data_IF_004050920002
#
_entry.id   IF_004050920002
#
_cell.length_a   1.000
_cell.length_b   1.000
_cell.length_c   1.000
_cell.angle_alpha   90.00
_cell.angle_beta   90.00
_cell.angle_gamma   90.00
#
_symmetry.space_group_name_H-M   'P 1'
#
loop_
_entity.id
_entity.type
_entity.pdbx_description
1 polymer ?
#
# COMPACT_ATOMS: atom_id res chain seq x y z
N UNK A 1 16.10 5.48 -35.49
CA UNK A 1 16.55 4.93 -34.24
C UNK A 1 16.96 3.95 -34.20
N UNK A 2 18.23 3.89 -33.17
CA UNK A 2 19.29 3.15 -33.05
C UNK A 2 20.56 3.87 -34.11
N UNK A 3 20.81 5.29 -34.08
CA UNK A 3 21.54 5.89 -35.31
C UNK A 3 23.02 6.19 -35.10
N UNK A 4 23.12 5.44 -33.91
CA UNK A 4 24.92 5.86 -33.08
C UNK A 4 25.62 3.89 -32.62
N UNK A 5 26.21 3.65 -32.71
CA UNK A 5 27.41 2.88 -32.10
C UNK A 5 26.78 3.04 -30.48
N UNK A 6 26.55 3.47 -29.98
CA UNK A 6 26.42 3.81 -28.64
C UNK A 6 25.07 3.38 -28.29
N UNK A 7 23.94 3.56 -29.45
CA UNK A 7 22.42 3.44 -28.69
C UNK A 7 22.62 1.71 -29.54
N UNK A 8 23.35 1.31 -30.08
CA UNK A 8 23.14 -0.29 -30.53
C UNK A 8 23.91 -0.94 -29.43
N UNK A 9 24.58 -0.50 -29.03
CA UNK A 9 25.67 -0.65 -27.72
C UNK A 9 24.46 -1.12 -26.27
N UNK A 10 23.94 -0.55 -26.30
CA UNK A 10 22.28 0.32 -25.42
C UNK A 10 21.75 -0.71 -25.38
N UNK A 11 20.99 -0.72 -26.43
CA UNK A 11 19.98 -1.72 -26.87
C UNK A 11 20.36 -3.33 -26.47
N UNK A 12 21.14 -4.19 -26.50
CA UNK A 12 21.86 -5.23 -26.54
C UNK A 12 22.20 -5.65 -25.04
N UNK A 13 22.81 -3.82 -24.60
CA UNK A 13 22.78 -4.30 -23.03
C UNK A 13 21.47 -4.20 -22.48
N UNK A 14 20.52 -3.66 -22.64
CA UNK A 14 19.27 -3.72 -22.37
C UNK A 14 17.96 -5.19 -22.56
N UNK A 15 18.40 -5.27 -24.11
CA UNK A 15 17.62 -7.03 -24.19
C UNK A 15 18.54 -8.12 -23.59
N UNK A 16 20.21 -7.67 -23.16
CA UNK A 16 20.25 -8.86 -22.73
C UNK A 16 20.11 -8.59 -20.38
N UNK A 17 20.11 -7.71 -20.27
CA UNK A 17 19.71 -7.42 -18.96
C UNK A 17 18.27 -7.22 -18.53
N UNK A 18 17.73 -6.51 -19.03
CA UNK A 18 16.12 -5.91 -18.98
C UNK A 18 16.35 -4.76 -18.57
N UNK A 19 14.85 -3.80 -17.77
CA UNK A 19 14.97 -2.92 -16.95
C UNK A 19 15.64 -3.19 -15.56
N UNK A 20 15.89 -2.07 -14.78
CA UNK A 20 16.37 -1.60 -13.15
C UNK A 20 14.95 -1.97 -12.78
N UNK A 21 14.89 -2.33 -11.38
CA UNK A 21 13.45 -2.29 -10.68
C UNK A 21 13.69 -1.08 -9.70
N UNK A 22 13.26 -0.54 -9.01
CA UNK A 22 13.62 1.00 -8.54
C UNK A 22 13.68 0.56 -6.96
N UNK A 23 14.29 0.81 -6.19
CA UNK A 23 14.83 0.52 -4.79
C UNK A 23 13.82 0.50 -4.05
N UNK A 24 12.62 1.48 -4.02
CA UNK A 24 11.20 2.02 -3.41
C UNK A 24 10.36 0.27 -3.20
N UNK A 25 10.17 0.18 -4.53
CA UNK A 25 10.12 -1.12 -4.80
C UNK A 25 10.18 -2.12 -4.09
N UNK A 26 11.78 -2.77 -4.07
CA UNK A 26 12.36 -3.65 -3.73
C UNK A 26 12.06 -3.46 -2.26
N UNK A 27 12.17 -2.55 -1.54
CA UNK A 27 11.95 -1.98 0.19
C UNK A 27 10.51 -2.19 0.29
N UNK A 28 9.91 -1.42 -0.51
CA UNK A 28 7.91 -1.93 -0.27
C UNK A 28 8.28 -2.88 0.62
N UNK A 29 8.33 -3.93 -1.13
CA UNK A 29 7.98 -5.63 -0.56
C UNK A 29 8.38 -6.54 0.37
N UNK A 30 9.92 -5.94 0.76
CA UNK A 30 10.50 -6.48 1.71
C UNK A 30 9.82 -6.14 3.20
N UNK A 31 9.80 -4.57 3.63
CA UNK A 31 8.96 -4.15 4.64
C UNK A 31 7.59 -5.06 4.94
N UNK A 32 6.79 -5.08 3.39
CA UNK A 32 5.43 -6.16 3.30
C UNK A 32 5.21 -7.53 3.90
N UNK A 33 6.63 -7.87 3.23
CA UNK A 33 6.83 -9.35 3.95
C UNK A 33 6.93 -9.59 5.35
N UNK A 34 8.04 -8.56 5.53
CA UNK A 34 8.69 -8.43 7.58
C UNK A 34 7.36 -8.41 8.04
N UNK A 35 6.22 -7.22 7.76
CA UNK A 35 5.40 -6.66 8.24
C UNK A 35 3.54 -7.84 8.50
N UNK A 36 3.65 -8.27 7.51
CA UNK A 36 2.97 -9.56 7.42
C UNK A 36 3.63 -11.07 8.34
N UNK A 37 4.77 -11.14 8.13
CA UNK A 37 5.57 -12.05 9.55
C UNK A 37 5.60 -11.98 10.61
N UNK A 38 5.49 -10.49 11.22
CA UNK A 38 5.20 -10.09 12.90
C UNK A 38 3.63 -10.01 12.69
N UNK A 39 2.88 -9.86 11.83
CA UNK A 39 1.50 -9.96 11.99
C UNK A 39 1.51 -11.56 12.39
N UNK A 40 1.51 -12.31 11.53
CA UNK A 40 1.56 -13.65 11.94
C UNK A 40 1.94 -14.38 12.71
N UNK A 41 2.99 -14.05 13.10
CA UNK A 41 3.77 -14.29 14.91
C UNK A 41 3.05 -13.85 15.91
N UNK A 42 2.40 -12.51 15.92
CA UNK A 42 1.81 -11.90 17.01
C UNK A 42 0.33 -12.79 16.94
N UNK A 43 -0.34 -12.89 15.89
CA UNK A 43 -1.52 -13.83 16.18
C UNK A 43 -1.66 -14.92 16.17
N UNK A 44 -0.75 -15.78 15.93
CA UNK A 44 -0.12 -16.86 16.80
C UNK A 44 0.11 -17.44 18.13
N UNK A 45 0.45 -15.79 18.63
CA UNK A 45 0.05 -16.61 19.88
C UNK A 45 -1.07 -16.20 20.99
N UNK A 46 -2.45 -16.39 20.13
CA UNK A 46 -3.54 -16.08 21.02
C UNK A 46 -4.35 -17.57 20.13
N UNK A 47 -4.95 -18.16 20.96
CA UNK A 47 -4.95 -19.39 20.78
C UNK A 47 -6.46 -19.25 20.36
N UNK A 48 -7.26 -19.17 19.45
CA UNK A 48 -8.23 -18.67 19.15
C UNK A 48 -9.61 -19.98 19.32
N UNK A 49 -9.00 -21.31 19.66
CA UNK A 49 -9.37 -22.08 20.51
C UNK A 49 -9.63 -22.46 21.77
N UNK A 50 -9.22 -21.43 22.00
CA UNK A 50 -9.14 -21.05 24.22
C UNK A 50 -10.21 -19.44 24.67
N UNK A 51 -10.42 -19.97 25.87
CA UNK A 51 -11.27 -18.86 26.47
C UNK A 51 -10.04 -18.64 27.21
N UNK A 52 -9.68 -16.81 27.03
CA UNK A 52 -8.74 -16.00 28.12
C UNK A 52 -9.67 -15.66 29.44
N UNK A 53 -8.78 -15.83 30.14
CA UNK A 53 -9.94 -15.03 31.83
C UNK A 53 -9.56 -14.07 31.66
N UNK A 54 -10.81 -13.29 32.13
CA UNK A 54 -10.98 -11.68 32.53
C UNK A 54 -9.86 -10.62 32.75
N UNK A 55 -8.57 -11.66 33.58
CA UNK A 55 -7.80 -11.19 34.27
C UNK A 55 -6.53 -10.63 32.95
N UNK A 56 -6.64 -11.78 31.93
CA UNK A 56 -5.66 -11.23 30.30
C UNK A 56 -6.22 -11.32 29.72
N UNK A 57 -7.81 -11.25 29.53
CA UNK A 57 -8.55 -11.17 27.98
C UNK A 57 -8.59 -9.75 27.02
N UNK A 58 -8.39 -8.62 27.82
CA UNK A 58 -8.11 -6.79 27.38
C UNK A 58 -6.97 -7.08 26.29
N UNK A 59 -6.00 -7.95 27.25
CA UNK A 59 -4.75 -7.71 26.37
C UNK A 59 -4.50 -8.58 25.26
N UNK A 60 -5.16 -9.86 25.48
CA UNK A 60 -5.04 -10.51 24.59
C UNK A 60 -6.13 -10.09 23.05
N UNK A 61 -6.99 -9.43 23.54
CA UNK A 61 -8.05 -8.93 22.41
C UNK A 61 -6.51 -7.76 22.02
N UNK A 62 -5.98 -7.14 22.46
CA UNK A 62 -5.54 -5.97 21.98
C UNK A 62 -3.87 -6.69 21.04
N UNK A 63 -3.63 -7.80 21.27
CA UNK A 63 -3.11 -8.32 19.97
C UNK A 63 -3.32 -8.60 18.78
N UNK A 64 -4.58 -9.06 19.13
CA UNK A 64 -5.44 -9.63 17.67
C UNK A 64 -5.36 -7.85 16.89
N UNK A 65 -5.78 -6.80 17.45
CA UNK A 65 -5.64 -5.27 17.10
C UNK A 65 -4.32 -5.13 16.87
N UNK A 66 -3.56 -5.16 17.01
CA UNK A 66 -2.05 -4.95 16.79
C UNK A 66 -1.77 -6.06 15.45
N UNK A 67 -1.90 -7.62 15.34
CA UNK A 67 -1.88 -7.91 14.57
C UNK A 67 -2.58 -7.34 13.15
N UNK A 68 -4.08 -7.19 13.29
CA UNK A 68 -4.25 -6.47 12.09
C UNK A 68 -4.06 -5.12 11.79
N UNK A 69 -3.38 -4.32 12.84
CA UNK A 69 -2.39 -2.89 12.14
C UNK A 69 -1.17 -3.61 11.45
N UNK A 70 -0.83 -4.78 11.94
CA UNK A 70 0.40 -4.73 10.95
C UNK A 70 0.74 -5.55 9.52
N UNK A 71 -0.99 -6.01 9.73
CA UNK A 71 -1.31 -6.57 8.41
C UNK A 71 -1.99 -5.04 7.33
N UNK A 72 -2.24 -3.83 7.80
CA UNK A 72 -2.15 -3.17 7.61
C UNK A 72 -1.30 -2.51 6.65
N UNK A 73 -0.24 -2.00 7.77
CA UNK A 73 1.26 -1.98 7.23
C UNK A 73 1.56 -2.67 5.63
N UNK A 74 1.10 -4.18 6.03
CA UNK A 74 1.81 -4.78 4.89
C UNK A 74 0.72 -4.86 3.45
N UNK A 75 -0.50 -4.47 3.70
CA UNK A 75 -1.51 -3.91 2.39
C UNK A 75 -0.48 -2.17 2.20
N UNK A 76 -0.39 -1.34 3.02
CA UNK A 76 0.20 0.07 2.40
C UNK A 76 1.52 -0.46 1.79
N UNK A 77 2.58 -1.15 2.37
CA UNK A 77 3.58 -1.60 1.02
C UNK A 77 3.63 -2.72 -0.07
N UNK A 78 2.38 -3.03 -0.27
CA UNK A 78 2.60 -3.77 -1.51
C UNK A 78 1.71 -2.71 -2.17
N UNK A 79 0.83 -2.00 -1.49
CA UNK A 79 0.06 -0.75 -2.58
C UNK A 79 1.10 -0.01 -2.76
N UNK A 80 2.11 0.30 -2.49
CA UNK A 80 3.46 1.41 -2.92
C UNK A 80 4.02 0.46 -3.95
N UNK A 81 4.28 -0.54 -3.59
CA UNK A 81 5.10 -0.91 -4.80
C UNK A 81 4.33 -1.47 -6.12
N UNK A 82 2.97 -2.18 -5.90
CA UNK A 82 2.01 -2.20 -6.92
C UNK A 82 1.86 -0.69 -7.75
N UNK A 83 1.96 -0.02 -6.93
CA UNK A 83 1.55 1.77 -7.68
C UNK A 83 2.80 2.02 -8.94
N UNK A 84 3.85 1.08 -8.49
CA UNK A 84 4.89 2.00 -9.08
C UNK A 84 5.27 0.56 -10.48
N UNK A 85 5.20 -0.86 -10.16
CA UNK A 85 5.36 -1.65 -10.99
C UNK A 85 5.00 -1.53 -12.46
N UNK A 86 3.92 -0.57 -12.65
CA UNK A 86 3.44 -1.32 -14.19
C UNK A 86 4.11 0.31 -14.93
N UNK A 87 4.99 1.02 -14.37
CA UNK A 87 6.20 1.88 -14.86
C UNK A 87 7.52 1.95 -14.47
N UNK A 88 7.87 0.69 -15.08
CA UNK A 88 9.69 0.35 -14.39
C UNK A 88 10.25 0.77 -15.88
N UNK A 89 9.73 0.77 -16.71
CA UNK A 89 10.13 1.04 -18.50
C UNK A 89 10.30 2.62 -18.80
N UNK A 90 11.37 3.10 -19.51
CA UNK A 90 10.98 4.38 -19.83
C UNK A 90 9.74 4.28 -20.90
N UNK A 91 9.58 4.01 -21.95
CA UNK A 91 8.31 4.04 -22.68
C UNK A 91 6.90 4.28 -21.53
N UNK A 92 7.01 3.59 -20.95
CA UNK A 92 5.83 3.59 -19.78
C UNK A 92 6.18 5.09 -18.68
N UNK A 93 7.05 5.48 -18.77
CA UNK A 93 7.28 6.82 -18.24
C UNK A 93 7.20 8.18 -18.64
N UNK A 94 7.66 8.23 -20.33
CA UNK A 94 7.47 8.73 -21.08
C UNK A 94 5.68 8.94 -21.28
N UNK A 95 5.40 8.43 -21.54
CA UNK A 95 3.60 8.03 -21.61
C UNK A 95 3.15 8.70 -20.81
N UNK A 96 2.97 8.34 -19.32
CA UNK A 96 2.78 9.08 -17.76
C UNK A 96 3.08 10.13 -17.85
N UNK A 97 4.46 11.02 -18.30
CA UNK A 97 4.85 11.76 -18.03
C UNK A 97 4.29 13.26 -19.41
N UNK A 98 3.86 12.63 -20.36
CA UNK A 98 3.23 13.33 -21.23
C UNK A 98 1.78 13.72 -21.08
N UNK A 99 0.90 12.40 -20.69
CA UNK A 99 0.00 12.41 -20.12
C UNK A 99 -0.23 13.33 -19.01
N UNK A 100 0.73 13.29 -17.88
CA UNK A 100 0.50 14.60 -16.42
C UNK A 100 0.56 15.60 -17.22
N UNK A 101 1.78 16.03 -18.46
CA UNK A 101 1.56 17.70 -18.75
C UNK A 101 -0.18 18.13 -19.74
N UNK A 102 -0.52 16.88 -20.12
CA UNK A 102 -1.30 17.20 -20.90
C UNK A 102 -2.46 17.44 -20.45
N UNK A 103 -2.54 16.42 -18.75
CA UNK A 103 -3.54 16.65 -17.93
C UNK A 103 -3.39 18.04 -16.93
N UNK A 104 -2.07 18.69 -16.75
CA UNK A 104 -1.78 20.04 -16.33
C UNK A 104 -2.16 21.05 -17.08
N UNK A 105 -1.65 20.82 -18.34
CA UNK A 105 -2.19 21.97 -19.62
C UNK A 105 -3.58 21.96 -19.57
N UNK A 106 -4.66 21.09 -19.39
CA UNK A 106 -5.54 20.97 -20.05
C UNK A 106 -6.70 21.56 -18.97
N UNK A 107 -6.24 21.54 -17.84
CA UNK A 107 -6.94 21.88 -16.41
C UNK A 107 -5.97 23.63 -15.74
N UNK A 108 -5.25 24.47 -16.86
CA UNK A 108 -4.72 25.37 -16.41
C UNK A 108 -3.82 25.66 -14.81
N UNK A 109 -3.29 24.38 -14.67
CA UNK A 109 -2.63 24.23 -13.99
C UNK A 109 -1.32 24.93 -13.92
N UNK A 110 -1.16 26.31 -12.97
CA UNK A 110 0.14 26.86 -13.56
C UNK A 110 0.74 27.29 -12.08
N UNK A 111 2.06 26.98 -11.92
CA UNK A 111 3.06 25.90 -12.47
C UNK A 111 2.39 24.25 -12.37
N UNK A 112 2.84 23.51 -13.53
CA UNK A 112 2.43 22.24 -13.16
C UNK A 112 3.27 21.51 -12.10
N UNK A 113 1.84 20.78 -11.25
CA UNK A 113 2.81 19.95 -9.90
C UNK A 113 3.55 19.03 -10.25
N UNK A 114 4.04 18.70 -9.44
CA UNK A 114 4.90 17.77 -9.50
C UNK A 114 4.55 16.11 -9.47
N UNK A 115 5.11 15.44 -10.63
CA UNK A 115 4.39 14.08 -10.59
C UNK A 115 4.51 13.35 -10.18
N UNK A 116 3.68 12.57 -8.81
CA UNK A 116 4.35 11.92 -7.99
C UNK A 116 4.40 10.39 -8.22
N UNK A 117 4.31 9.90 -9.15
CA UNK A 117 5.11 8.82 -10.24
C UNK A 117 6.04 8.83 -9.85
N UNK A 118 7.23 10.26 -10.20
CA UNK A 118 8.71 10.14 -10.28
C UNK A 118 9.44 10.66 -9.22
N UNK A 119 8.21 11.26 -8.18
CA UNK A 119 8.63 11.60 -6.79
C UNK A 119 9.04 10.26 -6.18
N UNK A 120 7.61 9.26 -6.55
CA UNK A 120 7.66 7.71 -5.86
C UNK A 120 8.87 6.95 -6.46
N UNK A 121 8.88 6.97 -7.27
CA UNK A 121 10.30 5.70 -7.98
C UNK A 121 11.23 6.52 -7.26
N UNK A 122 11.70 7.74 -7.17
CA UNK A 122 13.29 8.24 -5.98
C UNK A 122 12.97 8.02 -5.04
N UNK A 123 11.70 8.06 -4.45
CA UNK A 123 11.61 7.87 -2.86
C UNK A 123 12.01 6.57 -2.32
N UNK A 124 12.89 6.58 -1.20
CA UNK A 124 13.61 5.35 -0.56
C UNK A 124 13.00 5.61 0.70
N UNK A 125 13.57 6.59 1.08
CA UNK A 125 13.25 7.14 2.71
C UNK A 125 11.59 6.75 3.17
N UNK A 126 10.69 6.68 2.20
CA UNK A 126 9.07 6.57 2.87
C UNK A 126 9.02 5.11 3.51
N UNK A 127 9.36 4.49 2.40
CA UNK A 127 9.32 2.73 2.93
C UNK A 127 10.26 2.08 3.24
N UNK A 128 11.76 2.97 3.73
CA UNK A 128 12.70 2.59 4.64
C UNK A 128 11.99 2.80 6.08
N UNK A 129 11.39 4.05 6.01
CA UNK A 129 11.04 4.61 7.68
C UNK A 129 10.11 3.54 8.33
N UNK A 130 9.48 2.83 7.60
CA UNK A 130 8.60 1.60 7.84
C UNK A 130 9.67 0.72 8.28
N UNK A 131 10.28 0.21 7.32
CA UNK A 131 11.17 -1.03 7.23
C UNK A 131 12.03 -0.81 8.98
N UNK A 132 12.45 -0.02 9.46
CA UNK A 132 13.07 1.04 10.69
C UNK A 132 12.11 0.46 11.84
N UNK A 133 10.87 1.16 11.46
CA UNK A 133 9.94 1.25 12.46
C UNK A 133 9.59 -0.38 12.59
N UNK A 134 8.97 -1.11 11.90
CA UNK A 134 9.19 -2.37 12.26
C UNK A 134 10.42 -3.43 12.82
N UNK A 135 11.15 -2.92 12.47
CA UNK A 135 12.92 -3.61 13.12
C UNK A 135 12.79 -3.14 14.51
N UNK A 136 12.23 -2.14 15.01
CA UNK A 136 12.05 -1.56 16.65
C UNK A 136 10.86 -2.35 17.04
N UNK A 137 10.37 -3.21 16.27
CA UNK A 137 9.12 -4.11 17.20
C UNK A 137 9.88 -5.13 17.46
N UNK A 138 10.01 -5.87 19.01
CA UNK A 138 10.10 -6.93 19.27
C UNK A 138 9.49 -7.17 20.14
N UNK A 139 9.25 -8.79 19.74
CA UNK A 139 8.45 -9.70 20.01
C UNK A 139 8.36 -11.00 21.16
N UNK A 140 9.74 -10.90 21.61
CA UNK A 140 10.21 -11.86 22.22
C UNK A 140 9.53 -11.49 24.12
N UNK A 141 9.15 -10.59 23.90
CA UNK A 141 8.88 -10.25 25.66
C UNK A 141 7.11 -10.94 25.55
N UNK A 142 6.85 -10.40 24.49
CA UNK A 142 5.41 -10.53 24.14
C UNK A 142 5.43 -12.16 24.64
N UNK A 143 5.99 -13.18 23.23
CA UNK A 143 5.74 -14.51 23.23
C UNK A 143 6.24 -15.37 24.41
N UNK A 144 7.00 -14.69 25.36
CA UNK A 144 7.37 -15.17 26.70
C UNK A 144 6.02 -15.15 27.54
N UNK A 145 5.91 -13.95 27.44
CA UNK A 145 4.33 -13.93 28.73
C UNK A 145 2.79 -14.18 27.74
N UNK A 146 2.82 -14.66 26.72
CA UNK A 146 1.80 -15.29 26.29
C UNK A 146 1.90 -16.60 26.02
N UNK A 147 3.28 -17.25 26.01
CA UNK A 147 3.59 -18.75 26.31
C UNK A 147 3.33 -19.24 27.80
N UNK A 148 3.63 -18.44 28.73
CA UNK A 148 3.45 -18.64 30.11
C UNK A 148 1.88 -18.97 30.37
N UNK A 149 1.19 -17.75 29.81
CA UNK A 149 -0.02 -17.75 30.15
C UNK A 149 -0.77 -19.25 29.25
N UNK A 150 -0.43 -19.17 28.03
CA UNK A 150 -1.53 -20.49 26.68
C UNK A 150 -0.68 -21.62 27.92
N UNK A 151 0.25 -21.76 28.55
CA UNK A 151 0.87 -23.24 29.50
C UNK A 151 -0.15 -23.45 30.30
N UNK A 152 -0.86 -22.54 31.10
CA UNK A 152 -1.26 -22.53 32.40
C UNK A 152 -3.12 -22.88 31.70
N UNK A 153 -3.23 -22.29 30.52
CA UNK A 153 -4.93 -22.13 29.94
C UNK A 153 -5.13 -23.72 29.26
N UNK A 154 -3.93 -24.26 28.48
CA UNK A 154 -3.78 -25.51 28.48
C UNK A 154 -3.74 -26.91 29.59
N UNK A 155 -3.33 -26.63 30.54
CA UNK A 155 -3.09 -27.86 31.59
C UNK A 155 -4.59 -27.70 32.87
N UNK A 156 -5.35 -26.52 32.82
CA UNK A 156 -6.54 -26.34 33.43
C UNK A 156 -7.22 -27.03 32.38
N UNK A 157 -7.40 -26.82 30.96
CA UNK A 157 -8.28 -27.93 29.83
C UNK A 157 -7.54 -29.30 29.33
N UNK A 158 -6.58 -29.50 29.59
CA UNK A 158 -6.34 -30.79 30.23
C UNK A 158 -6.64 -31.82 31.25
N UNK A 159 -7.18 -31.51 32.28
CA UNK A 159 -7.78 -32.00 33.67
C UNK A 159 -9.04 -33.11 33.22
N UNK A 160 -9.54 -32.97 31.94
CA UNK A 160 -10.99 -34.03 31.90
C UNK A 160 -10.20 -35.68 30.68
N UNK A 161 -9.53 -35.77 30.77
CA UNK A 161 -8.85 -36.69 29.92
C UNK A 161 -7.87 -37.59 30.75
N UNK A 162 -7.69 -38.28 31.34
CA UNK A 162 -6.41 -39.04 31.77
C UNK A 162 -7.14 -40.13 32.87
N UNK A 163 -8.10 -41.36 33.35
CA UNK A 163 -8.38 -41.33 34.27
C UNK A 163 -9.11 -42.92 34.16
N UNK A 164 -8.76 -43.84 33.84
CA UNK A 164 -9.17 -45.47 34.27
C UNK A 164 -8.77 -45.50 35.51
N UNK A 165 -9.73 -44.92 36.60
CA UNK A 165 -9.29 -45.98 38.21
C UNK A 165 -10.95 -46.12 38.67
N UNK A 166 -10.58 -47.23 38.69
CA UNK A 166 -11.61 -47.93 39.67
C UNK A 166 -11.09 -47.82 40.92
N UNK A 167 -11.82 -47.02 41.43
CA UNK A 167 -11.65 -46.21 42.91
C UNK A 167 -13.09 -45.78 43.72
N UNK A 168 -13.79 -46.65 44.34
CA UNK A 168 -14.86 -45.50 45.36
C UNK A 168 -14.69 -44.43 46.19
N UNK A 169 -15.30 -43.43 45.28
CA UNK A 169 -14.61 -41.92 46.30
C UNK A 169 -15.61 -41.56 45.23
N UNK A 170 -16.86 -40.37 45.94
CA UNK A 170 -17.27 -39.66 45.21
C UNK A 170 -16.44 -38.72 44.24
N UNK A 171 -17.36 -39.17 42.65
CA UNK A 171 -16.52 -38.40 41.49
C UNK A 171 -17.48 -36.68 41.09
N UNK A 172 -15.98 -36.00 41.28
CA UNK A 172 -16.16 -34.47 41.05
C UNK A 172 -17.27 -34.14 40.30
N UNK A 173 -18.07 -33.58 39.67
CA UNK A 173 -19.24 -33.05 39.04
C UNK A 173 -19.18 -33.32 37.25
N UNK A 174 -19.05 -33.43 36.31
CA UNK A 174 -18.67 -33.36 34.84
C UNK A 174 -18.88 -31.56 34.78
N UNK A 175 -17.59 -31.25 34.70
CA UNK A 175 -18.26 -29.52 34.27
C UNK A 175 -17.69 -28.76 35.18
N UNK A 176 -16.76 -28.56 36.02
CA UNK A 176 -15.42 -27.88 36.65
C UNK A 176 -14.28 -28.00 36.55
N UNK A 177 -13.58 -28.29 35.40
CA UNK A 177 -12.32 -28.08 35.47
C UNK A 177 -11.72 -26.54 36.18
N UNK A 178 -10.54 -26.55 36.97
CA UNK A 178 -10.29 -25.51 38.20
C UNK A 178 -10.04 -24.43 36.78
N UNK A 179 -10.46 -22.78 36.87
CA UNK A 179 -10.16 -21.89 35.93
C UNK A 179 -8.44 -21.74 36.35
N UNK A 180 -7.76 -21.44 35.29
CA UNK A 180 -6.61 -20.89 34.64
C UNK A 180 -6.34 -20.38 35.71
N UNK A 181 -5.68 -20.40 36.89
CA UNK A 181 -4.95 -19.45 37.95
C UNK A 181 -3.56 -18.84 37.45
N UNK A 182 -3.94 -17.37 36.95
CA UNK A 182 -2.74 -16.42 36.12
C UNK A 182 -2.75 -15.79 37.50
N UNK A 183 -1.10 -15.87 37.88
CA UNK A 183 -0.29 -14.73 38.81
C UNK A 183 -0.05 -14.08 38.53
N UNK A 184 -0.08 -12.67 39.65
CA UNK A 184 0.12 -11.53 38.87
C UNK A 184 1.09 -10.92 38.47
N UNK A 185 2.14 -11.73 38.63
CA UNK A 185 3.55 -11.42 38.23
C UNK A 185 3.32 -11.73 36.26
N UNK A 186 2.86 -12.83 35.94
CA UNK A 186 2.46 -13.21 34.21
C UNK A 186 1.23 -11.90 33.50
N UNK A 187 0.36 -11.25 34.76
CA UNK A 187 -0.20 -10.25 34.30
C UNK A 187 0.29 -9.30 34.21
N UNK A 188 1.77 -8.68 35.02
CA UNK A 188 2.07 -7.72 34.97
C UNK A 188 2.80 -7.25 33.74
N UNK A 189 3.75 -8.92 33.51
CA UNK A 189 4.68 -9.29 32.37
C UNK A 189 4.22 -9.10 31.13
N UNK A 190 2.52 -9.74 30.85
CA UNK A 190 2.26 -9.57 29.57
C UNK A 190 1.50 -7.93 29.29
N UNK A 191 1.22 -7.11 30.45
CA UNK A 191 0.97 -5.75 30.33
C UNK A 191 1.76 -4.89 30.21
N UNK A 192 3.17 -4.96 30.22
CA UNK A 192 4.44 -4.52 30.09
C UNK A 192 4.85 -4.85 28.90
N UNK A 193 4.44 -5.66 28.63
CA UNK A 193 4.91 -6.23 27.00
C UNK A 193 4.19 -5.87 25.73
N UNK A 194 2.84 -5.58 26.40
CA UNK A 194 1.52 -5.21 25.32
C UNK A 194 1.98 -3.43 25.16
N UNK A 195 2.38 -2.81 26.35
CA UNK A 195 2.69 -1.45 26.28
C UNK A 195 3.26 -1.32 25.72
N UNK A 196 5.12 -2.10 25.62
CA UNK A 196 6.17 -1.58 25.30
C UNK A 196 5.70 -1.82 23.18
N UNK A 197 5.05 -2.96 22.95
CA UNK A 197 4.35 -2.96 21.75
C UNK A 197 3.35 -1.73 20.69
N UNK A 198 2.79 -1.43 21.72
CA UNK A 198 1.69 -0.40 21.26
C UNK A 198 2.36 0.97 20.94
N UNK A 199 3.63 1.30 22.07
CA UNK A 199 4.35 2.04 21.60
C UNK A 199 5.04 1.77 20.21
N UNK A 200 5.57 0.74 20.14
CA UNK A 200 5.95 0.29 18.87
C UNK A 200 5.42 0.58 17.36
N UNK A 201 4.44 0.04 17.64
CA UNK A 201 2.59 0.15 16.58
C UNK A 201 2.08 1.49 16.17
N UNK A 202 2.49 2.36 17.31
CA UNK A 202 2.09 3.92 17.30
C UNK A 202 3.41 4.02 15.71
N UNK A 203 4.18 3.65 16.24
CA UNK A 203 4.95 4.70 15.01
C UNK A 203 5.23 4.00 13.84
N UNK A 204 5.07 2.77 13.89
CA UNK A 204 4.74 1.45 12.23
C UNK A 204 3.05 2.40 11.73
N UNK A 205 2.50 2.75 12.50
CA UNK A 205 1.26 2.56 11.86
C UNK A 205 1.55 4.33 11.12
N UNK A 206 1.79 5.71 11.91
CA UNK A 206 2.20 6.34 11.28
C UNK A 206 2.79 6.45 10.22
N UNK A 207 4.06 5.44 10.21
CA UNK A 207 4.92 4.96 8.95
C UNK A 207 4.04 4.58 7.88
N UNK A 208 2.75 3.57 7.65
CA UNK A 208 2.11 2.90 7.27
C UNK A 208 1.46 4.13 6.32
N UNK A 209 0.62 4.94 7.04
CA UNK A 209 -0.30 6.07 6.58
C UNK A 209 0.71 6.82 5.63
N UNK A 210 1.96 7.09 6.04
CA UNK A 210 2.99 7.92 5.20
C UNK A 210 2.59 7.15 3.67
N UNK A 211 3.48 6.00 3.36
CA UNK A 211 3.28 4.80 2.97
C UNK A 211 2.22 4.45 1.90
N UNK A 212 1.02 4.89 2.33
CA UNK A 212 -0.64 4.66 2.06
C UNK A 212 -0.46 6.24 1.07
N UNK A 213 -0.27 6.95 1.42
CA UNK A 213 -0.43 8.46 1.51
C UNK A 213 0.20 8.36 0.26
N UNK A 214 1.59 8.19 -0.49
CA UNK A 214 2.28 7.99 -1.41
C UNK A 214 1.74 7.51 -2.37
N UNK A 215 1.13 6.02 -1.85
CA UNK A 215 0.74 5.07 -2.94
C UNK A 215 -0.48 5.59 -3.63
N UNK A 216 -1.40 6.25 -2.98
CA UNK A 216 -2.70 6.84 -3.27
C UNK A 216 -2.33 8.27 -4.51
N UNK A 217 -1.62 9.33 -3.78
CA UNK A 217 -1.05 10.01 -4.62
C UNK A 217 -0.41 9.75 -6.16
N UNK A 218 0.67 8.69 -5.83
CA UNK A 218 1.07 8.28 -7.26
C UNK A 218 -0.27 7.64 -8.04
N UNK A 219 -1.05 6.47 -7.48
CA UNK A 219 -2.22 6.36 -8.29
C UNK A 219 -2.94 6.83 -8.82
N UNK A 220 -2.90 8.05 -8.19
CA UNK A 220 -4.35 9.45 -8.27
C UNK A 220 -3.83 10.21 -9.60
N UNK A 221 -2.47 10.29 -9.67
CA UNK A 221 -1.92 11.38 -10.47
C UNK A 221 -1.37 10.37 -11.98
N UNK A 222 -1.06 9.34 -11.72
CA UNK A 222 -1.28 7.90 -13.01
C UNK A 222 -2.24 7.85 -13.36
N UNK A 223 -3.31 7.71 -13.12
CA UNK A 223 -5.07 7.80 -13.59
C UNK A 223 -5.14 9.36 -14.43
N UNK A 224 -4.83 10.30 -13.53
CA UNK A 224 -4.86 11.76 -14.16
C UNK A 224 -4.27 11.51 -15.52
N UNK A 225 -2.45 11.69 -15.36
CA UNK A 225 -2.06 11.66 -16.46
C UNK A 225 -2.54 10.10 -17.43
N UNK A 226 -3.02 9.61 -17.41
CA UNK A 226 -3.45 8.27 -18.47
C UNK A 226 -4.89 9.00 -19.20
N UNK A 227 -6.02 9.49 -17.86
CA UNK A 227 -7.04 10.26 -18.97
C UNK A 227 -6.56 11.30 -19.68
N UNK A 228 -5.51 12.72 -19.45
CA UNK A 228 -4.81 13.60 -19.93
C UNK A 228 -4.33 13.24 -21.33
N UNK A 229 -3.70 11.93 -21.17
CA UNK A 229 -3.23 11.38 -22.67
C UNK A 229 -4.46 11.23 -23.72
N UNK A 230 -5.11 10.27 -23.05
CA UNK A 230 -6.75 9.76 -23.56
C UNK A 230 -7.59 10.92 -24.47
N UNK A 231 -7.33 12.18 -23.46
CA UNK A 231 -8.40 12.99 -23.90
C UNK A 231 -7.46 13.83 -24.83
N UNK A 232 -6.16 14.19 -24.80
CA UNK A 232 -5.68 14.85 -25.90
C UNK A 232 -5.57 14.38 -27.14
N UNK A 233 -5.01 12.83 -27.46
CA UNK A 233 -5.39 12.21 -28.36
C UNK A 233 -6.78 12.63 -29.12
N UNK A 234 -7.42 12.52 -28.42
CA UNK A 234 -9.09 12.93 -28.78
C UNK A 234 -9.42 13.99 -29.15
N UNK A 235 -8.59 14.64 -28.63
CA UNK A 235 -9.22 16.31 -29.12
C UNK A 235 -8.18 16.32 -30.45
N UNK A 236 -6.63 15.99 -30.25
CA UNK A 236 -5.93 15.70 -31.33
C UNK A 236 -6.75 15.31 -32.74
N UNK A 237 -7.14 14.33 -32.89
CA UNK A 237 -7.71 13.34 -33.57
C UNK A 237 -8.94 14.48 -34.06
N UNK A 238 -9.81 14.76 -33.19
CA UNK A 238 -11.62 15.43 -33.54
C UNK A 238 -11.15 16.72 -34.79
N UNK A 239 -9.66 17.59 -33.93
CA UNK A 239 -9.45 18.50 -34.76
C UNK A 239 -8.81 18.48 -36.09
N UNK A 240 -8.43 17.19 -35.73
CA UNK A 240 -7.89 17.14 -37.46
C UNK A 240 -8.82 16.24 -38.37
N UNK A 241 -10.30 15.46 -37.96
CA UNK A 241 -10.86 14.71 -38.73
C UNK A 241 -12.21 15.81 -38.81
N UNK A 242 -12.82 17.30 -38.16
CA UNK A 242 -13.82 17.83 -38.48
C UNK A 242 -13.46 18.80 -39.66
N UNK A 243 -12.11 18.62 -40.47
CA UNK A 243 -12.38 19.07 -42.19
C UNK A 243 -12.61 18.38 -43.37
N UNK A 244 -12.23 17.01 -42.54
CA UNK A 244 -12.68 16.04 -43.39
C UNK A 244 -14.25 15.02 -43.78
N UNK A 245 -14.52 16.01 -45.02
CA UNK A 245 -15.87 15.55 -45.43
C UNK A 245 -16.86 13.92 -45.15
N UNK A 246 -15.83 13.24 -45.32
CA UNK A 246 -16.64 11.73 -44.53
C UNK A 246 -16.25 11.41 -43.61
N UNK A 247 -15.54 11.85 -42.72
CA UNK A 247 -15.72 11.23 -41.28
C UNK A 247 -16.23 12.95 -40.23
N UNK A 248 -15.91 13.99 -40.53
CA UNK A 248 -16.38 14.91 -39.91
C UNK A 248 -18.26 14.67 -39.44
N UNK A 249 -19.36 13.95 -40.12
CA UNK A 249 -20.82 14.03 -39.99
C UNK A 249 -20.61 12.89 -38.81
N UNK A 250 -19.90 11.52 -38.58
CA UNK A 250 -19.54 10.64 -37.81
C UNK A 250 -19.01 11.02 -36.63
N UNK A 251 -17.45 12.38 -36.46
CA UNK A 251 -17.23 12.84 -35.49
C UNK A 251 -18.33 13.87 -34.12
N UNK A 252 -18.66 14.91 -35.33
CA UNK A 252 -20.58 15.29 -34.76
C UNK A 252 -21.06 14.88 -33.84
N UNK A 253 -21.29 13.01 -34.24
CA UNK A 253 -21.98 12.39 -33.30
C UNK A 253 -21.73 11.54 -32.11
N UNK A 254 -20.03 11.49 -32.06
CA UNK A 254 -19.52 11.24 -31.08
C UNK A 254 -19.03 12.20 -30.10
N UNK A 255 -18.51 13.55 -30.55
CA UNK A 255 -17.53 14.57 -29.62
C UNK A 255 -19.13 15.43 -29.12
N UNK A 256 -18.84 15.94 -28.34
CA UNK A 256 -20.04 17.59 -27.75
C UNK A 256 -19.66 18.48 -28.40
N UNK A 257 -20.97 19.06 -28.39
CA UNK A 257 -21.01 20.35 -29.36
C UNK A 257 -19.95 21.37 -29.11
N UNK A 258 -20.05 21.96 -27.56
CA UNK A 258 -18.85 22.37 -27.15
C UNK A 258 -17.86 22.28 -27.77
N UNK A 259 -17.17 20.95 -27.75
CA UNK A 259 -15.44 20.56 -27.94
C UNK A 259 -15.39 20.87 -29.47
N UNK A 260 -16.48 20.76 -30.55
CA UNK A 260 -16.75 21.18 -32.00
C UNK A 260 -16.26 22.45 -32.04
N UNK A 261 -17.34 23.27 -31.14
CA UNK A 261 -17.35 24.97 -31.37
C UNK A 261 -15.95 25.40 -31.00
N UNK A 262 -15.43 24.93 -29.97
CA UNK A 262 -13.77 25.04 -29.25
C UNK A 262 -13.18 24.77 -30.33
N UNK A 263 -13.01 23.67 -31.02
CA UNK A 263 -12.12 23.62 -32.55
C UNK A 263 -11.99 24.10 -33.38
N UNK A 264 -13.32 24.39 -33.86
CA UNK A 264 -13.34 25.20 -34.96
C UNK A 264 -13.07 26.76 -35.05
N UNK A 265 -13.51 27.55 -33.64
CA UNK A 265 -12.96 28.49 -33.27
C UNK A 265 -11.57 28.82 -33.03
N UNK A 266 -10.65 28.34 -32.72
CA UNK A 266 -9.29 28.07 -32.40
C UNK A 266 -8.42 27.90 -33.98
N UNK A 267 -9.23 27.56 -34.82
CA UNK A 267 -8.80 27.34 -35.78
C UNK A 267 -8.61 28.83 -36.75
N UNK A 268 -9.43 29.73 -36.53
CA UNK A 268 -9.23 31.19 -36.87
C UNK A 268 -8.68 31.91 -36.19
N UNK A 269 -7.16 32.26 -36.42
CA UNK A 269 -5.65 32.55 -35.42
C UNK A 269 -6.48 33.92 -35.03
N UNK A 270 -6.55 33.50 -33.70
CA UNK A 270 -6.63 35.16 -33.37
C UNK A 270 -5.69 36.18 -34.06
N UNK A 271 -5.73 37.37 -34.47
CA UNK A 271 -4.93 38.15 -34.82
C UNK A 271 -4.70 38.91 -33.58
N UNK A 272 -3.66 39.05 -32.73
CA UNK A 272 -3.11 40.00 -31.64
C UNK A 272 -2.84 41.33 -32.61
N UNK A 273 -3.64 41.79 -32.59
CA UNK A 273 -3.58 43.57 -32.93
C UNK A 273 -2.19 43.88 -31.86
N UNK A 274 -1.14 44.32 -32.75
CA UNK A 274 -0.36 44.49 -32.08
C UNK A 274 -0.84 45.95 -32.48
N UNK A 275 -1.99 46.57 -31.22
CA UNK A 275 -1.46 48.47 -30.90
C UNK A 275 -0.45 49.36 -30.65
N UNK A 276 0.25 49.43 -31.80
CA UNK A 276 0.79 50.30 -32.06
C UNK A 276 0.54 51.91 -32.23
N UNK A 277 0.57 52.69 -31.42
CA UNK A 277 0.00 54.37 -31.45
C UNK A 277 -0.11 54.47 -30.15
N UNK A 278 0.35 55.66 -29.52
CA UNK A 278 1.21 56.46 -29.62
C UNK A 278 2.05 57.56 -28.37
#
# INVERSE_FOLDING_TARGET
MLDSKGEVKAFKILSGSGTATPESITISRAASAKASSLASAMKGMVHDDKTYPESVSAWTTKLIVFSEQLVAASKACLSLADSLSPYTTPSELLQMKIGWECHAKGNELAPTPAFALVEGMGNVSIPQSLTDALAVLKLDDLSAAMSAINAKIEAAGSTGSDGNQAGGGTAPAPGTAPAPVITQDEIDALREAVTTAETSLSGINLASENVASLAGRIRTSTEQAARGLENAVAITLTGSLLNDAVMSPAISLIMPEGVIEALQSGSKKEQYKHQNGT
#
